data_IF_579115648968
#
_entry.id   IF_579115648968
#
_cell.length_a   1.000
_cell.length_b   1.000
_cell.length_c   1.000
_cell.angle_alpha   90.00
_cell.angle_beta   90.00
_cell.angle_gamma   90.00
#
_symmetry.space_group_name_H-M   'P 1'
#
loop_
_entity.id
_entity.type
_entity.pdbx_description
1 polymer ?
#
# COMPACT_ATOMS: atom_id res chain seq x y z
N UNK A 1 18.06 7.26 10.11
CA UNK A 1 18.52 6.30 10.60
C UNK A 1 18.61 5.42 9.16
N UNK A 2 19.55 4.90 8.72
CA UNK A 2 19.47 4.16 7.17
C UNK A 2 19.88 2.87 7.29
N UNK A 3 20.44 2.38 7.94
CA UNK A 3 20.57 0.93 8.53
C UNK A 3 20.40 0.45 10.22
N UNK A 4 19.39 -0.80 10.21
CA UNK A 4 18.78 -1.39 11.45
C UNK A 4 19.27 -2.65 11.51
N UNK A 5 20.23 -3.24 12.40
CA UNK A 5 20.41 -5.10 12.79
C UNK A 5 19.77 -5.28 13.70
N UNK A 6 19.43 -6.53 14.27
CA UNK A 6 19.54 -7.12 15.31
C UNK A 6 20.83 -8.23 15.20
N UNK A 7 20.99 -8.69 16.25
CA UNK A 7 22.33 -9.16 16.64
C UNK A 7 21.99 -10.04 17.81
N UNK A 8 22.90 -11.06 17.62
CA UNK A 8 23.28 -12.21 18.53
C UNK A 8 23.33 -11.75 20.27
N UNK A 9 24.38 -10.65 20.01
CA UNK A 9 24.77 -10.06 21.21
C UNK A 9 24.29 -9.53 22.45
N UNK A 10 22.41 -9.58 22.40
CA UNK A 10 21.65 -9.31 22.77
C UNK A 10 21.14 -8.20 22.25
N UNK A 11 21.68 -7.22 21.32
CA UNK A 11 21.06 -5.93 20.76
C UNK A 11 20.52 -5.69 19.03
N UNK A 12 19.88 -4.65 19.13
CA UNK A 12 19.47 -3.82 17.98
C UNK A 12 20.54 -2.60 17.83
N UNK A 13 20.97 -3.01 16.98
CA UNK A 13 21.84 -1.53 16.22
C UNK A 13 21.31 -0.57 15.43
N UNK A 14 21.63 0.87 14.95
CA UNK A 14 21.24 1.56 14.24
C UNK A 14 21.94 2.64 13.55
N UNK A 15 21.98 2.98 12.53
CA UNK A 15 23.60 3.41 12.04
C UNK A 15 22.65 4.49 11.09
N UNK A 16 23.45 5.36 11.00
CA UNK A 16 23.41 6.19 9.40
C UNK A 16 24.22 6.12 8.55
N UNK A 17 23.74 6.38 7.21
CA UNK A 17 24.96 6.13 5.90
C UNK A 17 25.98 6.21 6.14
N UNK A 18 26.69 7.46 6.93
CA UNK A 18 27.77 7.58 7.28
C UNK A 18 28.85 6.21 7.86
N UNK A 19 28.05 5.59 8.88
CA UNK A 19 28.04 4.63 9.81
C UNK A 19 28.49 5.57 11.04
N UNK A 20 28.00 6.25 11.34
CA UNK A 20 28.15 6.99 12.82
C UNK A 20 26.66 6.23 13.29
N UNK A 21 26.39 5.93 14.49
CA UNK A 21 25.50 5.44 15.03
C UNK A 21 24.77 6.56 15.84
N UNK A 22 23.37 6.39 15.34
CA UNK A 22 22.10 7.26 15.68
C UNK A 22 22.03 7.34 16.72
N UNK A 23 21.64 8.39 17.48
CA UNK A 23 21.58 8.87 18.83
C UNK A 23 20.31 8.01 19.49
N UNK A 24 20.87 7.45 20.46
CA UNK A 24 19.94 6.65 21.19
C UNK A 24 19.88 5.11 21.17
N UNK A 25 21.03 4.76 20.20
CA UNK A 25 21.41 3.16 20.19
C UNK A 25 22.47 2.89 20.13
N UNK A 26 22.79 1.91 20.67
CA UNK A 26 22.06 0.50 20.26
C UNK A 26 21.18 0.29 21.30
N UNK A 27 19.95 -0.21 21.32
CA UNK A 27 18.84 -0.86 22.06
C UNK A 27 19.26 -2.42 22.81
N UNK A 28 18.94 -2.77 24.01
CA UNK A 28 19.39 -4.16 24.28
C UNK A 28 17.86 -4.63 24.77
N UNK A 29 18.38 -6.10 24.21
CA UNK A 29 17.04 -7.06 24.23
C UNK A 29 17.35 -8.30 25.69
N UNK A 30 16.32 -9.27 26.52
CA UNK A 30 16.97 -10.16 27.32
C UNK A 30 17.43 -11.09 26.24
N UNK A 31 17.65 -11.33 25.20
CA UNK A 31 18.29 -12.71 24.66
C UNK A 31 18.74 -11.92 23.24
N UNK A 32 18.80 -12.84 22.03
CA UNK A 32 19.67 -12.61 21.35
C UNK A 32 18.14 -12.39 19.68
N UNK A 33 18.55 -11.20 19.17
CA UNK A 33 17.87 -10.57 18.26
C UNK A 33 18.72 -11.12 17.02
N UNK A 34 17.88 -12.35 16.01
CA UNK A 34 18.01 -12.96 14.48
C UNK A 34 17.03 -12.78 14.18
N UNK A 35 15.49 -11.99 14.19
CA UNK A 35 14.50 -11.78 13.24
C UNK A 35 15.49 -10.28 12.85
N UNK A 36 15.01 -10.08 11.40
CA UNK A 36 15.75 -9.18 10.61
C UNK A 36 14.21 -8.11 11.24
N UNK A 37 15.06 -6.63 11.23
CA UNK A 37 14.15 -5.40 11.96
C UNK A 37 12.88 -5.25 11.13
N UNK A 38 11.84 -4.85 11.07
CA UNK A 38 10.86 -4.21 9.94
C UNK A 38 10.82 -2.62 10.77
N UNK A 39 10.45 -2.00 9.56
CA UNK A 39 10.18 -0.13 10.11
C UNK A 39 9.02 0.24 9.85
N UNK A 40 8.33 0.49 10.23
CA UNK A 40 6.72 1.05 10.48
C UNK A 40 6.29 2.29 11.17
N UNK A 41 5.39 3.44 11.14
CA UNK A 41 4.83 4.19 11.96
C UNK A 41 3.84 3.67 12.89
N UNK A 42 4.18 3.69 14.07
CA UNK A 42 3.25 2.35 14.49
C UNK A 42 2.53 2.91 15.91
N UNK A 43 2.87 4.23 16.08
CA UNK A 43 2.09 4.95 16.75
C UNK A 43 1.38 6.21 15.84
N UNK A 44 1.63 6.24 15.01
CA UNK A 44 1.12 7.26 13.75
C UNK A 44 1.32 8.86 14.10
N UNK A 45 2.55 9.24 14.59
CA UNK A 45 3.37 10.14 15.17
C UNK A 45 4.13 10.91 13.93
N UNK A 46 4.40 10.17 12.81
CA UNK A 46 5.23 10.36 11.21
C UNK A 46 6.68 9.84 11.22
N UNK A 47 6.93 9.59 12.92
CA UNK A 47 8.54 8.95 12.30
C UNK A 47 8.32 7.23 12.47
N UNK A 48 9.41 6.81 11.94
CA UNK A 48 9.51 5.44 11.92
C UNK A 48 9.92 4.36 13.29
N UNK A 49 8.88 3.52 13.97
CA UNK A 49 9.37 2.63 14.42
C UNK A 49 10.28 1.73 14.33
N UNK A 50 10.88 1.02 15.00
CA UNK A 50 11.73 -0.50 14.44
C UNK A 50 10.94 -1.21 15.33
N UNK A 51 10.37 -2.41 14.88
CA UNK A 51 9.71 -3.80 15.38
C UNK A 51 10.55 -4.51 15.11
N UNK A 52 10.97 -5.70 16.41
CA UNK A 52 12.11 -6.94 16.53
C UNK A 52 11.26 -8.01 16.92
N UNK A 53 11.42 -9.13 16.46
CA UNK A 53 11.57 -10.61 17.54
C UNK A 53 12.78 -10.78 17.81
N UNK A 54 13.02 -11.34 19.49
CA UNK A 54 14.06 -11.94 20.22
C UNK A 54 13.43 -13.42 20.62
N UNK A 55 14.72 -13.91 21.24
CA UNK A 55 15.12 -14.89 21.57
C UNK A 55 14.42 -15.35 22.98
N UNK A 56 14.18 -14.00 24.01
CA UNK A 56 13.84 -14.28 24.77
C UNK A 56 12.02 -13.96 25.08
N UNK A 57 11.66 -14.26 23.98
CA UNK A 57 9.97 -14.32 24.06
C UNK A 57 8.93 -13.68 23.98
N UNK A 58 9.87 -12.46 23.45
CA UNK A 58 9.33 -11.42 23.27
C UNK A 58 9.66 -10.43 21.71
N UNK A 59 8.84 -9.90 21.65
CA UNK A 59 8.70 -8.44 20.07
C UNK A 59 8.51 -7.38 21.07
N UNK A 60 9.81 -6.55 20.14
CA UNK A 60 10.38 -5.44 20.81
C UNK A 60 9.52 -4.14 19.75
N UNK A 61 9.27 -2.85 20.04
CA UNK A 61 8.74 -1.74 19.42
C UNK A 61 9.82 -0.79 20.02
N UNK A 62 10.35 0.02 19.34
CA UNK A 62 10.90 1.60 19.82
C UNK A 62 11.01 2.39 18.86
N UNK A 63 10.95 3.69 19.01
CA UNK A 63 10.83 4.57 18.50
C UNK A 63 12.20 4.79 17.78
N UNK A 64 12.22 6.05 16.62
CA UNK A 64 13.56 6.07 15.87
C UNK A 64 14.67 6.62 17.05
N UNK A 65 14.24 7.41 18.31
CA UNK A 65 15.10 8.01 19.57
C UNK A 65 16.06 6.77 20.25
N UNK A 66 15.05 5.35 20.29
CA UNK A 66 15.11 4.49 20.83
C UNK A 66 14.32 4.27 22.23
N UNK A 67 13.27 5.36 22.27
CA UNK A 67 12.30 5.08 23.38
C UNK A 67 11.81 3.71 22.98
N UNK A 68 10.97 3.21 24.35
CA UNK A 68 9.81 1.83 23.70
C UNK A 68 8.55 2.91 23.63
N UNK A 69 7.75 1.99 22.62
CA UNK A 69 6.76 2.51 21.83
C UNK A 69 5.87 2.15 22.87
N UNK A 70 4.76 2.73 23.51
CA UNK A 70 3.76 2.37 24.50
C UNK A 70 2.88 1.42 24.63
N UNK A 71 2.90 0.40 25.37
CA UNK A 71 2.28 -1.14 24.97
C UNK A 71 3.37 -2.20 24.97
N UNK A 72 4.67 -1.75 24.41
CA UNK A 72 5.53 -2.86 24.24
C UNK A 72 6.75 -2.81 25.18
N UNK A 73 6.94 -3.43 25.13
CA UNK A 73 7.24 -4.95 24.59
C UNK A 73 5.97 -5.92 24.50
N UNK A 74 5.80 -6.93 24.09
CA UNK A 74 4.68 -8.00 23.87
C UNK A 74 5.54 -9.32 24.04
N UNK A 75 5.04 -10.38 25.20
CA UNK A 75 5.51 -11.75 25.21
C UNK A 75 4.53 -12.36 24.32
N UNK A 76 5.45 -13.82 23.54
CA UNK A 76 4.89 -14.38 22.78
C UNK A 76 5.07 -15.98 23.95
N UNK A 77 4.62 -17.36 23.48
CA UNK A 77 4.95 -18.58 23.93
C UNK A 77 6.22 -18.98 24.13
N UNK A 78 7.43 -18.52 23.22
CA UNK A 78 8.54 -18.55 23.03
C UNK A 78 8.90 -17.85 21.98
N UNK A 79 11.16 -18.62 21.86
CA UNK A 79 11.59 -17.06 20.85
C UNK A 79 10.94 -17.05 19.70
N UNK A 80 11.33 -16.11 19.38
CA UNK A 80 11.05 -15.76 18.05
C UNK A 80 12.26 -15.67 17.16
N UNK A 81 11.91 -15.61 15.75
CA UNK A 81 13.00 -16.16 14.73
C UNK A 81 12.29 -15.48 13.59
N UNK A 82 11.40 -15.76 13.75
CA UNK A 82 10.32 -14.96 12.63
C UNK A 82 10.47 -13.51 12.29
N UNK A 83 10.91 -12.83 10.96
CA UNK A 83 10.72 -11.40 11.00
C UNK A 83 9.18 -10.79 11.10
N UNK A 84 8.94 -9.97 11.71
CA UNK A 84 7.66 -9.54 11.41
C UNK A 84 7.09 -9.26 10.36
N UNK A 85 5.78 -8.66 10.17
CA UNK A 85 4.88 -8.14 9.16
C UNK A 85 4.18 -7.40 9.60
N UNK A 86 3.94 -6.08 8.85
CA UNK A 86 3.18 -5.06 9.95
C UNK A 86 1.68 -4.84 8.30
N UNK A 87 0.70 -4.23 8.55
CA UNK A 87 -0.62 -4.08 7.78
C UNK A 87 -1.39 -3.85 8.66
N UNK A 88 -2.17 -2.53 8.28
CA UNK A 88 -3.69 -1.96 8.63
C UNK A 88 -4.79 -3.05 8.20
N UNK A 89 -4.89 -4.10 8.88
CA UNK A 89 -5.83 -4.92 8.54
C UNK A 89 -7.20 -4.63 8.84
N UNK A 90 -7.45 -4.46 9.69
CA UNK A 90 -8.81 -3.99 9.94
C UNK A 90 -9.54 -2.82 9.26
N UNK A 91 -8.87 -1.90 8.63
CA UNK A 91 -8.57 -0.98 7.91
C UNK A 91 -9.60 0.68 8.76
N UNK A 92 -8.71 0.54 9.65
CA UNK A 92 -9.11 1.73 10.90
C UNK A 92 -7.98 2.77 10.69
N UNK A 93 -6.75 2.73 10.05
CA UNK A 93 -5.34 3.51 9.63
C UNK A 93 -4.46 3.40 10.64
N UNK A 94 -5.11 2.14 11.81
CA UNK A 94 -3.57 2.07 12.60
C UNK A 94 -2.69 0.98 12.18
N UNK A 95 -1.97 0.50 12.06
CA UNK A 95 -1.04 -0.53 11.92
C UNK A 95 -1.10 -1.47 13.02
N UNK A 96 -1.39 -3.19 12.67
CA UNK A 96 -1.28 -4.48 13.24
C UNK A 96 0.32 -5.10 12.97
N UNK A 97 1.15 -5.39 14.26
CA UNK A 97 1.86 -6.28 14.01
C UNK A 97 1.87 -7.39 14.01
N UNK A 98 2.14 -8.44 13.37
CA UNK A 98 1.86 -9.70 13.02
C UNK A 98 3.57 -10.72 13.49
N UNK A 99 3.50 -11.28 13.78
CA UNK A 99 4.73 -12.53 14.24
C UNK A 99 4.38 -13.87 14.36
N UNK A 100 5.43 -14.96 13.89
CA UNK A 100 5.25 -16.13 14.03
C UNK A 100 6.45 -16.68 15.39
N UNK A 101 5.87 -17.44 16.55
CA UNK A 101 6.82 -17.97 17.30
C UNK A 101 6.80 -19.06 17.51
N UNK A 102 7.75 -19.48 18.41
CA UNK A 102 7.89 -21.11 18.30
C UNK A 102 7.44 -22.10 18.96
N UNK A 103 6.22 -21.56 19.76
CA UNK A 103 5.33 -21.94 20.36
C UNK A 103 4.51 -22.40 19.48
N UNK A 104 4.52 -22.70 17.83
CA UNK A 104 3.41 -22.71 16.74
C UNK A 104 2.23 -22.20 16.95
N UNK A 105 2.41 -20.73 16.90
CA UNK A 105 1.54 -19.60 17.05
C UNK A 105 1.82 -18.60 16.16
N UNK A 106 0.62 -17.61 15.29
CA UNK A 106 1.15 -16.57 14.71
C UNK A 106 0.08 -15.49 15.96
N UNK A 107 0.89 -14.83 16.09
CA UNK A 107 0.53 -13.60 17.27
C UNK A 107 -0.24 -12.04 16.17
N UNK A 108 -0.97 -11.32 16.53
CA UNK A 108 -1.65 -10.81 16.35
C UNK A 108 -1.61 -9.11 17.13
N UNK A 109 -1.13 -7.76 17.13
CA UNK A 109 -1.44 -6.98 17.94
C UNK A 109 -1.33 -5.59 17.26
N UNK A 110 -2.85 -4.99 17.80
CA UNK A 110 -2.60 -3.50 17.34
C UNK A 110 -1.41 -2.50 17.92
N UNK A 111 -1.38 -1.35 16.97
CA UNK A 111 -0.35 -0.55 17.74
C UNK A 111 -0.21 0.03 18.60
N UNK A 112 -1.09 -0.46 19.73
CA UNK A 112 -0.95 0.39 21.38
C UNK A 112 -0.87 -1.29 21.87
N UNK A 113 -0.41 -2.45 20.88
CA UNK A 113 -0.09 -3.52 21.68
C UNK A 113 -0.97 -4.16 22.25
N UNK A 114 -2.67 -4.05 22.43
CA UNK A 114 -3.93 -4.89 22.46
C UNK A 114 -3.59 -5.88 21.44
N UNK A 115 -3.83 -7.20 22.35
CA UNK A 115 -4.45 -8.06 21.61
C UNK A 115 -5.68 -8.22 20.07
N UNK A 116 -5.06 -8.02 18.83
CA UNK A 116 -6.40 -8.08 17.88
C UNK A 116 -7.16 -9.27 18.13
N UNK A 117 -8.36 -9.19 18.19
CA UNK A 117 -9.89 -10.07 18.46
C UNK A 117 -9.84 -11.52 17.68
N UNK A 118 -9.88 -12.19 17.66
CA UNK A 118 -9.70 -13.96 17.40
C UNK A 118 -7.70 -14.33 17.42
N UNK A 119 -7.05 -13.46 17.84
CA UNK A 119 -5.53 -13.69 17.87
C UNK A 119 -5.05 -14.37 19.22
N UNK A 120 -3.61 -15.05 19.75
CA UNK A 120 -3.10 -15.62 18.14
C UNK A 120 -3.57 -16.97 17.87
N UNK A 121 -3.38 -17.32 16.57
CA UNK A 121 -3.82 -18.94 15.82
C UNK A 121 -2.75 -19.38 15.97
N UNK A 122 -3.44 -20.94 16.11
CA UNK A 122 -2.53 -22.05 16.14
C UNK A 122 -2.01 -22.94 14.68
N UNK A 123 -0.72 -23.11 14.26
CA UNK A 123 -0.30 -24.04 13.39
C UNK A 123 -0.94 -25.52 14.24
N UNK A 124 -1.18 -26.72 13.78
CA UNK A 124 -1.39 -28.08 14.17
C UNK A 124 -0.21 -28.59 14.00
N UNK A 125 1.17 -27.90 13.65
CA UNK A 125 2.31 -28.49 13.33
C UNK A 125 3.19 -28.26 14.76
N UNK A 126 3.75 -29.34 15.05
CA UNK A 126 5.39 -29.30 15.93
C UNK A 126 6.53 -28.24 15.58
N UNK A 127 6.01 -26.82 15.10
CA UNK A 127 6.91 -26.04 14.99
C UNK A 127 8.47 -25.64 15.38
N UNK A 128 9.47 -27.05 14.78
CA UNK A 128 10.40 -26.49 14.90
C UNK A 128 10.98 -25.37 13.68
N UNK A 129 10.11 -24.40 13.15
CA UNK A 129 10.63 -24.15 11.93
C UNK A 129 10.28 -22.71 11.84
N UNK A 130 9.56 -21.75 12.99
CA UNK A 130 9.50 -20.13 13.47
C UNK A 130 10.43 -19.71 12.65
N UNK A 131 10.75 -19.58 11.87
CA UNK A 131 11.45 -18.73 10.79
C UNK A 131 11.20 -17.83 9.80
N UNK A 132 9.92 -18.29 9.57
CA UNK A 132 8.96 -18.18 8.15
C UNK A 132 8.21 -16.79 8.92
N UNK A 133 8.33 -15.67 7.72
CA UNK A 133 7.41 -14.43 7.70
C UNK A 133 5.84 -14.56 7.45
N UNK A 134 5.00 -14.46 8.00
CA UNK A 134 3.68 -13.53 7.24
C UNK A 134 3.57 -12.98 5.97
N UNK A 135 2.92 -13.32 4.82
CA UNK A 135 2.23 -12.37 4.18
C UNK A 135 1.00 -12.06 4.33
N UNK A 136 0.59 -10.74 3.92
CA UNK A 136 -0.59 -10.19 4.60
C UNK A 136 -1.07 -9.58 2.65
N UNK A 137 -2.20 -10.19 2.68
CA UNK A 137 -3.23 -9.47 1.47
C UNK A 137 -4.35 -10.35 1.46
N UNK A 138 -5.51 -10.02 0.35
CA UNK A 138 -6.63 -10.45 0.10
C UNK A 138 -7.06 -11.39 -0.47
N UNK A 139 -6.58 -12.36 -0.59
CA UNK A 139 -6.20 -13.90 -1.57
C UNK A 139 -7.41 -14.09 -1.94
N UNK A 140 -8.75 -14.28 -1.26
CA UNK A 140 -10.02 -14.79 -1.60
C UNK A 140 -10.65 -13.90 -2.13
N UNK A 141 -10.62 -12.32 -2.29
CA UNK A 141 -11.76 -11.30 -2.86
C UNK A 141 -12.48 -10.90 -2.28
N UNK A 142 -12.94 -11.37 -0.90
CA UNK A 142 -13.64 -10.89 0.18
C UNK A 142 -13.48 -9.08 0.15
N UNK A 143 -12.40 -8.50 -0.05
CA UNK A 143 -11.96 -7.26 0.41
C UNK A 143 -11.48 -7.40 1.46
N UNK A 144 -11.04 -8.30 2.85
CA UNK A 144 -10.82 -8.64 4.01
C UNK A 144 -9.32 -8.73 3.91
N UNK A 145 -8.02 -8.38 4.63
CA UNK A 145 -7.11 -8.83 4.35
C UNK A 145 -6.88 -10.14 4.97
N UNK A 146 -6.42 -11.10 4.42
CA UNK A 146 -5.67 -12.50 4.92
C UNK A 146 -4.09 -12.51 5.26
N UNK A 147 -4.25 -13.34 6.42
CA UNK A 147 -2.66 -13.56 6.65
C UNK A 147 -2.54 -15.37 6.71
N UNK A 148 -1.09 -15.02 5.39
CA UNK A 148 -0.60 -16.42 4.89
C UNK A 148 0.76 -16.47 5.41
N UNK A 149 0.61 -17.78 6.30
CA UNK A 149 1.67 -18.55 6.86
C UNK A 149 2.44 -19.86 6.74
N UNK A 150 3.38 -20.12 6.09
CA UNK A 150 4.29 -21.40 5.48
C UNK A 150 4.59 -21.64 7.47
N UNK A 151 4.58 -23.81 7.39
CA UNK A 151 4.99 -24.24 8.50
C UNK A 151 5.66 -25.57 8.15
N UNK A 152 5.85 -26.54 8.44
CA UNK A 152 6.58 -27.66 8.66
C UNK A 152 5.40 -28.44 7.31
N UNK A 153 4.91 -28.70 6.91
CA UNK A 153 3.99 -29.10 5.83
C UNK A 153 2.84 -28.47 5.33
N UNK A 154 2.61 -27.60 5.89
CA UNK A 154 1.03 -26.47 4.93
C UNK A 154 1.40 -25.34 5.18
N UNK A 155 0.61 -24.68 4.12
CA UNK A 155 0.41 -23.33 4.05
C UNK A 155 -1.05 -22.82 4.63
N UNK A 156 -1.22 -22.05 5.57
CA UNK A 156 -2.13 -21.57 6.61
C UNK A 156 -2.97 -20.11 5.95
N UNK A 157 -3.67 -20.26 5.97
CA UNK A 157 -4.45 -18.45 6.00
C UNK A 157 -5.79 -18.64 7.06
N UNK A 158 -5.68 -17.28 7.57
CA UNK A 158 -6.86 -16.98 8.18
C UNK A 158 -7.16 -15.58 7.58
N UNK A 159 -8.43 -15.18 7.60
CA UNK A 159 -9.44 -13.80 7.78
C UNK A 159 -8.83 -12.81 8.97
N UNK A 160 -9.00 -11.56 8.42
CA UNK A 160 -8.75 -11.00 9.78
C UNK A 160 -8.87 -10.74 11.35
N UNK A 161 -10.42 -11.30 11.51
CA UNK A 161 -11.03 -11.97 12.29
C UNK A 161 -10.76 -13.05 13.17
N UNK A 162 -9.69 -13.98 12.34
CA UNK A 162 -9.19 -15.17 12.57
C UNK A 162 -10.26 -16.19 12.03
N UNK A 163 -11.16 -16.26 11.47
CA UNK A 163 -11.85 -17.44 11.03
C UNK A 163 -10.83 -18.14 9.66
N UNK A 164 -11.01 -19.43 9.31
CA UNK A 164 -10.09 -20.39 8.74
C UNK A 164 -10.70 -19.54 6.99
N UNK A 165 -9.90 -19.01 6.44
CA UNK A 165 -9.69 -19.18 4.87
C UNK A 165 -10.29 -20.44 4.07
N UNK A 166 -11.54 -20.26 3.23
CA UNK A 166 -12.14 -21.49 2.75
C UNK A 166 -10.88 -22.26 1.62
N UNK A 167 -11.04 -23.59 2.35
CA UNK A 167 -10.05 -24.72 1.74
C UNK A 167 -8.58 -23.98 1.71
N UNK A 168 -8.78 -23.96 2.92
CA UNK A 168 -6.89 -24.00 3.89
C UNK A 168 -7.51 -24.54 4.89
N UNK A 169 -5.97 -25.12 5.45
CA UNK A 169 -4.59 -24.88 5.30
C UNK A 169 -4.21 -25.99 3.92
N UNK A 170 -3.21 -25.44 3.38
CA UNK A 170 -2.68 -26.28 2.11
C UNK A 170 -1.76 -27.14 2.62
N UNK A 171 -1.68 -28.68 2.26
CA UNK A 171 -0.68 -29.79 1.94
C UNK A 171 0.65 -29.31 0.87
N UNK A 172 1.53 -29.44 1.77
CA UNK A 172 2.86 -28.98 0.86
C UNK A 172 3.79 -30.37 1.38
N UNK A 173 3.64 -31.06 2.57
CA UNK A 173 4.19 -32.22 2.65
C UNK A 173 5.65 -32.04 3.39
N UNK A 174 6.47 -31.14 3.16
CA UNK A 174 7.75 -30.94 3.78
C UNK A 174 7.48 -29.15 4.19
N UNK A 175 9.05 -28.50 4.66
CA UNK A 175 9.41 -27.42 4.60
C UNK A 175 8.78 -26.11 4.14
N UNK A 176 7.84 -24.91 4.79
CA UNK A 176 7.70 -24.34 3.61
C UNK A 176 7.98 -22.66 4.36
N UNK A 177 8.65 -22.40 3.71
CA UNK A 177 9.16 -20.83 3.85
C UNK A 177 8.42 -19.87 3.52
N UNK A 178 8.83 -18.45 4.27
CA UNK A 178 7.65 -17.36 3.68
C UNK A 178 7.11 -17.48 2.54
N UNK A 179 5.63 -17.50 2.31
CA UNK A 179 4.87 -16.77 1.52
C UNK A 179 5.42 -15.80 0.53
N UNK A 180 4.85 -15.85 -0.90
CA UNK A 180 4.92 -14.47 -1.31
C UNK A 180 3.41 -14.66 -2.49
N UNK A 181 2.61 -13.51 -1.91
CA UNK A 181 1.14 -13.04 -2.82
C UNK A 181 1.94 -12.58 -4.12
N UNK A 182 1.37 -12.76 -5.57
CA UNK A 182 1.37 -11.63 -6.40
C UNK A 182 0.50 -12.50 -8.13
N UNK A 183 0.21 -11.88 -8.67
CA UNK A 183 -0.49 -12.50 -10.29
C UNK A 183 0.79 -13.05 -10.61
N UNK A 184 1.21 -13.83 -11.35
CA UNK A 184 2.51 -14.78 -11.34
C UNK A 184 2.00 -14.93 -13.02
N UNK A 185 0.62 -15.56 -13.26
CA UNK A 185 0.61 -15.95 -14.77
C UNK A 185 -0.61 -14.91 -15.95
N UNK A 186 -0.47 -13.83 -14.97
CA UNK A 186 -0.86 -12.91 -15.76
C UNK A 186 -2.20 -12.87 -15.97
N UNK A 187 -3.45 -13.71 -14.91
CA UNK A 187 -5.35 -14.04 -15.12
C UNK A 187 -5.81 -12.87 -14.78
N UNK A 188 -4.83 -12.07 -13.65
CA UNK A 188 -5.38 -10.81 -12.92
C UNK A 188 -6.35 -11.29 -11.51
N UNK A 189 -5.99 -12.39 -11.42
CA UNK A 189 -6.48 -13.11 -10.01
C UNK A 189 -4.97 -13.55 -9.16
N UNK A 190 -4.69 -14.00 -8.23
CA UNK A 190 -3.66 -13.69 -7.02
C UNK A 190 -3.19 -14.89 -6.56
N UNK A 191 -2.15 -15.04 -6.82
CA UNK A 191 -1.31 -16.25 -6.70
C UNK A 191 -0.36 -16.42 -5.27
N UNK A 192 -1.15 -17.51 -4.39
CA UNK A 192 -0.34 -17.51 -3.35
C UNK A 192 0.94 -18.73 -3.70
N UNK A 193 2.38 -18.34 -3.92
CA UNK A 193 3.62 -18.92 -4.10
C UNK A 193 4.59 -19.43 -2.62
N UNK A 194 4.84 -20.30 -2.60
CA UNK A 194 5.63 -20.95 -1.49
C UNK A 194 6.75 -21.69 -2.09
N UNK A 195 8.02 -21.89 -1.85
CA UNK A 195 9.06 -23.00 -1.41
C UNK A 195 9.15 -24.07 -0.87
N UNK A 196 9.19 -25.06 -1.28
CA UNK A 196 9.52 -26.47 0.04
C UNK A 196 10.87 -26.98 -0.46
N UNK A 197 11.23 -27.67 0.26
CA UNK A 197 12.34 -28.98 0.20
C UNK A 197 12.94 -29.02 -1.06
N UNK A 198 12.02 -29.60 -2.39
CA UNK A 198 12.02 -29.45 -3.14
C UNK A 198 11.59 -29.35 -4.22
N UNK A 199 10.16 -28.71 -3.90
CA UNK A 199 9.22 -27.94 -5.02
C UNK A 199 9.23 -26.74 -4.77
N UNK A 200 8.28 -26.21 -5.62
CA UNK A 200 7.91 -24.78 -5.65
C UNK A 200 5.52 -25.11 -5.47
N UNK A 201 5.15 -24.84 -4.69
CA UNK A 201 3.89 -24.68 -4.49
C UNK A 201 3.44 -23.50 -5.48
N UNK A 202 2.38 -23.31 -6.16
CA UNK A 202 1.75 -21.85 -6.37
C UNK A 202 0.25 -22.79 -6.36
N UNK A 203 -0.52 -21.84 -5.84
CA UNK A 203 -2.02 -22.01 -5.61
C UNK A 203 -2.64 -20.26 -6.18
N UNK A 204 -3.45 -20.48 -7.60
CA UNK A 204 -4.04 -19.78 -8.01
C UNK A 204 -5.19 -19.16 -6.89
N UNK A 205 -5.75 -18.37 -6.38
CA UNK A 205 -6.59 -17.58 -6.19
C UNK A 205 -7.77 -16.63 -6.18
N UNK A 206 -8.92 -17.04 -5.77
CA UNK A 206 -9.89 -16.09 -6.56
C UNK A 206 -10.45 -14.41 -5.84
N UNK A 207 -8.96 -14.64 -5.45
CA UNK A 207 -8.85 -12.76 -5.39
C UNK A 207 -8.40 -12.31 -6.62
N UNK A 208 -9.01 -10.90 -6.72
CA UNK A 208 -8.28 -10.27 -7.96
C UNK A 208 -6.88 -9.32 -6.84
N UNK A 209 -6.12 -9.79 -8.00
CA UNK A 209 -4.46 -8.69 -7.78
C UNK A 209 -4.84 -7.36 -7.62
N UNK A 210 -4.33 -6.89 -6.70
CA UNK A 210 -4.48 -5.51 -6.56
C UNK A 210 -3.56 -5.18 -5.68
N UNK A 211 -2.09 -4.30 -5.58
CA UNK A 211 -1.44 -3.85 -4.45
C UNK A 211 -1.91 -3.25 -3.67
N UNK A 212 -3.30 -2.52 -3.96
CA UNK A 212 -3.79 -1.62 -2.90
C UNK A 212 -4.45 -3.06 -1.66
N UNK A 213 -4.90 -4.14 -1.88
CA UNK A 213 -5.01 -5.32 -1.10
C UNK A 213 -4.26 -5.82 -0.34
N UNK A 214 -2.92 -5.69 -0.72
CA UNK A 214 -1.60 -6.41 -0.35
C UNK A 214 -0.50 -5.45 0.65
N UNK A 215 -1.36 -5.84 1.90
CA UNK A 215 -0.35 -5.00 2.87
C UNK A 215 1.23 -5.48 3.22
N UNK A 216 1.74 -6.58 2.91
CA UNK A 216 2.87 -7.33 3.28
C UNK A 216 3.07 -8.20 2.05
N UNK A 217 3.27 -8.26 1.31
CA UNK A 217 2.65 -8.91 0.08
C UNK A 217 3.87 -10.20 0.25
N UNK A 218 5.38 -10.39 0.91
CA UNK A 218 6.67 -11.16 0.78
C UNK A 218 7.43 -10.81 1.80
N UNK A 219 8.57 -11.84 1.99
CA UNK A 219 9.52 -11.72 3.20
C UNK A 219 9.88 -10.52 3.05
N UNK A 220 9.94 -9.84 4.03
CA UNK A 220 10.81 -8.08 4.14
C UNK A 220 9.86 -6.77 2.96
N UNK A 221 8.08 -7.32 3.42
CA UNK A 221 7.24 -6.65 2.60
C UNK A 221 7.31 -6.25 0.99
N UNK A 222 8.41 -5.96 0.52
CA UNK A 222 8.04 -5.58 -0.92
C UNK A 222 9.21 -6.50 -1.82
N UNK A 223 9.26 -6.25 -2.84
CA UNK A 223 9.96 -7.15 -4.08
C UNK A 223 11.61 -6.65 -3.92
N UNK A 224 11.69 -5.51 -3.18
CA UNK A 224 13.62 -5.14 -2.83
C UNK A 224 14.08 -5.32 -1.79
N UNK A 225 12.58 -6.22 -0.76
CA UNK A 225 12.72 -6.43 0.33
C UNK A 225 13.85 -5.62 1.57
N UNK A 226 12.56 -4.37 1.66
CA UNK A 226 12.98 -2.79 1.79
C UNK A 226 12.65 -3.17 3.72
N UNK A 227 11.80 -4.42 3.86
CA UNK A 227 11.39 -3.71 5.61
C UNK A 227 10.33 -3.10 5.97
N UNK A 228 10.04 -1.53 4.85
CA UNK A 228 9.18 -1.02 5.53
C UNK A 228 8.05 -0.99 5.08
N UNK A 229 7.37 -0.91 6.10
CA UNK A 229 5.80 -0.39 5.74
C UNK A 229 5.67 1.45 6.08
N UNK A 230 5.48 1.77 4.71
CA UNK A 230 4.62 3.00 4.65
C UNK A 230 3.19 2.92 4.38
N UNK A 231 2.70 3.30 5.41
CA UNK A 231 1.03 3.20 5.22
C UNK A 231 0.71 3.66 3.71
N UNK A 232 -0.02 2.88 3.30
CA UNK A 232 -1.36 3.41 2.05
C UNK A 232 -1.80 4.55 2.73
N UNK A 233 -1.24 5.45 1.22
CA UNK A 233 -2.18 7.19 1.21
C UNK A 233 -3.58 6.40 1.54
N UNK A 234 -4.26 7.25 2.80
CA UNK A 234 -5.88 6.65 3.02
C UNK A 234 -6.67 7.56 1.47
N UNK A 235 -7.29 5.87 1.08
CA UNK A 235 -7.79 6.09 -0.55
C UNK A 235 -6.63 4.96 -1.43
N UNK A 236 -5.54 4.29 -0.64
CA UNK A 236 -5.14 3.16 -2.13
C UNK A 236 -3.72 3.79 -2.93
N UNK A 237 -3.26 3.04 -2.97
CA UNK A 237 -2.44 3.57 -4.17
C UNK A 237 -3.02 3.94 -5.78
N UNK A 238 -3.22 5.45 -5.92
CA UNK A 238 -3.70 6.02 -6.93
C UNK A 238 -3.82 5.96 -8.25
N UNK A 239 -2.35 5.23 -8.89
CA UNK A 239 -2.11 4.53 -9.90
C UNK A 239 -1.97 2.87 -9.86
N UNK A 240 -2.38 2.50 -11.04
CA UNK A 240 -2.06 1.02 -11.11
C UNK A 240 -2.06 0.89 -12.80
N UNK A 241 -0.94 -0.57 -13.00
CA UNK A 241 -0.65 -0.40 -14.01
C UNK A 241 -0.69 -2.23 -14.67
N UNK A 242 -1.03 -2.30 -15.66
CA UNK A 242 -1.52 -3.65 -16.52
C UNK A 242 -1.67 -3.83 -17.35
N UNK A 243 -0.95 -4.91 -17.97
CA UNK A 243 0.09 -5.83 -17.77
C UNK A 243 1.29 -5.26 -17.06
N UNK A 244 1.25 -5.88 -15.87
CA UNK A 244 3.14 -5.47 -15.53
C UNK A 244 4.30 -6.07 -15.77
N UNK A 245 4.17 -7.15 -16.77
CA UNK A 245 5.21 -7.54 -17.80
C UNK A 245 4.57 -8.07 -18.95
N UNK A 246 5.35 -8.29 -19.54
CA UNK A 246 4.78 -9.01 -21.11
C UNK A 246 6.34 -8.95 -22.06
N UNK A 247 5.97 -10.09 -23.02
CA UNK A 247 7.39 -10.25 -23.85
C UNK A 247 6.68 -9.33 -25.51
N UNK A 248 6.99 -8.96 -26.14
CA UNK A 248 7.03 -8.76 -27.20
C UNK A 248 8.08 -8.41 -28.17
N UNK A 249 7.63 -9.04 -29.53
CA UNK A 249 8.83 -8.86 -31.01
C UNK A 249 9.21 -7.88 -31.39
N UNK A 250 10.56 -7.87 -31.85
CA UNK A 250 10.87 -6.69 -32.50
C UNK A 250 10.20 -6.04 -33.26
N UNK A 251 9.97 -5.17 -33.08
CA UNK A 251 8.82 -3.59 -33.78
C UNK A 251 7.33 -4.26 -33.82
N UNK A 252 6.95 -4.93 -32.58
CA UNK A 252 5.42 -5.08 -32.25
C UNK A 252 4.68 -3.65 -31.25
N UNK A 253 4.07 -3.57 -30.98
CA UNK A 253 3.21 -2.53 -29.44
C UNK A 253 2.01 -4.06 -29.00
N UNK A 254 2.30 -3.45 -27.74
CA UNK A 254 1.53 -3.99 -26.58
C UNK A 254 0.66 -2.15 -26.03
N UNK A 255 -0.26 -2.93 -25.28
CA UNK A 255 -1.26 -1.48 -24.62
C UNK A 255 -0.60 -2.23 -23.53
N UNK A 256 -0.98 -0.94 -22.53
CA UNK A 256 -0.27 -0.67 -21.55
C UNK A 256 -1.29 -0.08 -20.68
N UNK A 257 -2.49 -0.65 -19.58
CA UNK A 257 -3.43 0.44 -18.92
C UNK A 257 -3.13 0.41 -17.95
N UNK A 258 -3.31 2.08 -17.68
CA UNK A 258 -2.93 3.05 -16.19
C UNK A 258 -4.16 3.27 -15.96
N UNK A 259 -4.42 2.72 -14.74
CA UNK A 259 -5.73 3.18 -13.93
C UNK A 259 -5.37 4.25 -12.84
N UNK A 260 -6.26 5.01 -13.12
CA UNK A 260 -5.90 6.33 -11.42
C UNK A 260 -7.05 6.15 -10.21
N UNK A 261 -6.76 5.77 -9.28
CA UNK A 261 -8.01 5.86 -7.95
C UNK A 261 -7.50 7.04 -7.23
N UNK A 262 -8.75 8.06 -7.28
CA UNK A 262 -8.68 9.15 -6.24
C UNK A 262 -9.53 8.92 -5.16
N UNK A 263 -10.22 7.52 -4.94
CA UNK A 263 -11.20 7.28 -3.69
C UNK A 263 -10.20 7.84 -1.93
N UNK A 264 -10.76 8.62 -1.78
CA UNK A 264 -10.09 8.40 -0.50
C UNK A 264 -8.83 9.45 -0.31
N UNK A 265 -8.18 9.73 -1.35
CA UNK A 265 -6.91 10.41 -1.77
C UNK A 265 -7.48 11.97 -0.76
N UNK A 266 -6.24 12.50 -0.07
CA UNK A 266 -6.24 13.61 0.41
C UNK A 266 -6.41 14.65 -0.82
N UNK A 267 -6.31 15.99 -0.93
CA UNK A 267 -6.09 16.96 -1.67
C UNK A 267 -4.54 17.38 -1.94
N UNK A 268 -3.78 17.02 -3.18
CA UNK A 268 -2.55 17.69 -3.28
C UNK A 268 -2.06 17.40 -4.68
N UNK A 269 -1.00 17.45 -4.77
CA UNK A 269 -0.21 16.80 -6.04
C UNK A 269 0.73 16.13 -5.53
N UNK A 270 0.23 14.88 -6.27
CA UNK A 270 0.95 13.22 -6.32
C UNK A 270 1.73 13.13 -7.63
N UNK A 271 3.46 12.79 -7.45
CA UNK A 271 4.21 12.58 -8.28
C UNK A 271 4.91 10.92 -8.04
N UNK A 272 4.25 10.51 -9.08
CA UNK A 272 5.55 9.03 -9.42
C UNK A 272 5.85 8.57 -11.11
N UNK A 273 6.76 7.78 -10.96
CA UNK A 273 7.65 7.49 -12.44
C UNK A 273 6.89 5.89 -12.45
N UNK A 274 5.93 5.96 -13.32
CA UNK A 274 5.48 4.62 -14.34
C UNK A 274 7.60 3.82 -14.88
N UNK A 275 7.70 3.13 -14.33
CA UNK A 275 9.46 2.32 -15.08
C UNK A 275 8.98 1.10 -15.71
N UNK A 276 9.41 1.03 -17.02
CA UNK A 276 9.59 0.07 -18.10
C UNK A 276 10.95 -0.36 -18.25
N UNK A 277 11.41 -1.56 -17.65
CA UNK A 277 12.45 -2.35 -17.81
C UNK A 277 12.09 -3.67 -18.70
N UNK A 278 13.09 -3.30 -20.04
CA UNK A 278 13.14 -3.74 -21.26
C UNK A 278 14.48 -4.91 -21.22
N UNK A 279 14.89 -5.93 -21.94
CA UNK A 279 15.75 -6.71 -22.61
C UNK A 279 16.56 -5.98 -23.86
N UNK A 280 15.76 -5.35 -24.21
CA UNK A 280 16.57 -4.18 -25.15
C UNK A 280 17.73 -3.37 -25.02
N UNK A 281 18.83 -3.61 -25.83
CA UNK A 281 20.36 -3.51 -25.63
C UNK A 281 20.40 -1.92 -25.99
N UNK A 282 19.65 -1.58 -26.40
CA UNK A 282 19.68 0.07 -26.43
C UNK A 282 18.90 0.79 -25.73
N UNK A 283 17.58 0.53 -25.55
CA UNK A 283 16.93 0.82 -24.61
C UNK A 283 16.07 -0.09 -23.46
N UNK A 284 17.24 -0.15 -22.25
CA UNK A 284 16.72 -1.05 -21.35
C UNK A 284 16.14 -0.49 -20.46
N UNK A 285 15.39 0.89 -20.58
CA UNK A 285 14.95 1.89 -19.18
C UNK A 285 14.02 2.97 -20.02
N UNK A 286 13.01 2.94 -19.69
CA UNK A 286 12.12 4.09 -20.40
C UNK A 286 10.55 4.63 -18.75
N UNK A 287 11.19 5.69 -18.44
CA UNK A 287 10.63 6.30 -17.22
C UNK A 287 9.69 7.28 -18.01
N UNK A 288 8.54 7.28 -17.51
CA UNK A 288 7.11 7.91 -17.69
C UNK A 288 6.80 8.84 -16.52
N UNK A 289 7.26 10.17 -16.48
CA UNK A 289 6.69 10.80 -15.07
C UNK A 289 5.30 10.87 -15.22
N UNK A 290 4.22 10.53 -14.29
CA UNK A 290 2.68 10.77 -13.69
C UNK A 290 2.78 11.88 -12.85
N UNK A 291 1.88 12.73 -13.23
CA UNK A 291 1.29 13.36 -12.19
C UNK A 291 -0.33 13.49 -12.15
N UNK A 292 -0.32 13.25 -10.35
CA UNK A 292 -2.15 13.27 -10.45
C UNK A 292 -2.19 14.84 -9.56
N UNK A 293 -3.29 15.63 -9.72
CA UNK A 293 -3.70 16.55 -8.65
C UNK A 293 -4.96 16.22 -8.62
N UNK A 294 -5.33 15.76 -7.05
CA UNK A 294 -6.23 15.65 -6.09
C UNK A 294 -6.80 17.23 -5.82
N UNK A 295 -7.88 17.91 -5.97
CA UNK A 295 -8.17 18.73 -5.69
C UNK A 295 -9.34 18.74 -5.09
N UNK A 296 -9.98 19.71 -4.04
CA UNK A 296 -11.22 20.22 -3.04
C UNK A 296 -11.71 20.85 -4.36
N UNK A 297 -13.03 20.23 -4.54
CA UNK A 297 -14.09 21.06 -5.40
C UNK A 297 -14.04 21.84 -3.93
N UNK A 298 -13.72 23.32 -4.20
CA UNK A 298 -14.30 24.74 -4.34
C UNK A 298 -16.16 25.10 -3.93
N UNK A 299 -16.51 24.72 -2.86
CA UNK A 299 -17.56 25.60 -3.31
C UNK A 299 -18.32 27.08 -3.80
N UNK A 300 -19.05 26.97 -4.69
CA UNK A 300 -18.97 28.61 -5.47
C UNK A 300 -17.83 28.47 -6.89
N UNK A 301 -17.40 27.49 -7.15
CA UNK A 301 -16.59 27.62 -8.45
C UNK A 301 -17.83 27.21 -9.70
N UNK A 302 -17.49 27.66 -10.92
CA UNK A 302 -17.93 26.59 -12.15
C UNK A 302 -17.38 25.52 -12.14
N UNK A 303 -16.33 24.97 -11.80
CA UNK A 303 -15.88 23.43 -11.60
C UNK A 303 -16.76 22.78 -10.80
N UNK A 304 -17.13 23.24 -9.50
CA UNK A 304 -17.80 21.96 -8.76
C UNK A 304 -19.29 22.41 -9.08
N UNK A 305 -20.14 23.57 -10.12
CA UNK A 305 -21.58 23.15 -10.16
C UNK A 305 -21.31 21.64 -11.65
N UNK A 306 -20.45 22.19 -12.63
CA UNK A 306 -20.08 20.93 -13.35
C UNK A 306 -19.97 19.35 -12.95
N UNK A 307 -19.06 19.26 -11.74
CA UNK A 307 -19.00 17.92 -11.12
C UNK A 307 -20.12 17.20 -10.65
N UNK A 308 -20.76 18.36 -9.93
CA UNK A 308 -22.34 17.59 -9.23
C UNK A 308 -23.12 17.92 -10.29
N UNK A 309 -23.51 18.56 -11.41
CA UNK A 309 -24.37 17.84 -12.65
C UNK A 309 -24.41 17.03 -13.06
N UNK A 310 -25.57 16.70 -13.02
CA UNK A 310 -25.95 15.07 -14.07
C UNK A 310 -25.92 15.45 -15.73
N UNK A 311 -25.93 14.78 -16.64
CA UNK A 311 -25.76 14.88 -17.83
C UNK A 311 -27.17 15.51 -18.01
N UNK A 312 -27.16 16.39 -19.27
CA UNK A 312 -28.39 17.22 -19.38
C UNK A 312 -28.86 18.34 -18.73
N UNK A 313 -28.07 18.55 -17.37
CA UNK A 313 -28.46 19.87 -16.56
C UNK A 313 -28.10 21.42 -17.09
N UNK A 314 -28.78 22.41 -16.13
CA UNK A 314 -28.08 23.62 -16.87
C UNK A 314 -27.66 24.40 -15.10
N UNK A 315 -26.67 24.94 -15.94
CA UNK A 315 -25.72 25.87 -14.58
C UNK A 315 -26.04 26.99 -15.00
N UNK A 316 -26.21 27.79 -14.05
CA UNK A 316 -26.76 29.30 -13.61
C UNK A 316 -25.62 29.80 -13.21
N UNK A 317 -24.60 30.41 -13.76
CA UNK A 317 -23.70 31.12 -13.54
C UNK A 317 -23.89 32.54 -12.59
N UNK A 318 -23.45 32.82 -11.10
CA UNK A 318 -23.58 34.05 -10.84
C UNK A 318 -23.06 34.84 -10.87
N UNK A 319 -23.16 36.63 -11.21
CA UNK A 319 -22.35 37.70 -11.57
C UNK A 319 -20.90 37.89 -10.78
N UNK A 320 -20.03 38.00 -10.92
CA UNK A 320 -18.47 37.66 -10.60
C UNK A 320 -16.96 37.66 -11.61
N UNK A 321 -16.44 37.41 -11.28
CA UNK A 321 -15.06 37.36 -11.90
C UNK A 321 -14.23 35.83 -10.99
N UNK A 322 -14.27 34.62 -11.85
CA UNK A 322 -14.24 33.36 -11.35
C UNK A 322 -12.31 32.99 -11.92
N UNK A 323 -11.97 32.19 -11.18
CA UNK A 323 -9.83 32.65 -11.99
C UNK A 323 -10.23 31.31 -12.21
N UNK A 324 -9.99 30.48 -12.67
CA UNK A 324 -10.56 28.68 -12.94
C UNK A 324 -10.43 28.56 -14.83
N UNK A 325 -9.86 26.69 -14.72
CA UNK A 325 -10.01 26.34 -15.61
C UNK A 325 -11.24 25.49 -15.61
N UNK A 326 -11.98 25.56 -16.35
CA UNK A 326 -13.46 24.63 -16.73
C UNK A 326 -13.11 23.31 -17.08
N UNK A 327 -13.75 22.41 -16.71
CA UNK A 327 -13.52 20.79 -17.85
C UNK A 327 -14.88 20.69 -17.59
N UNK A 328 -15.45 20.99 -18.81
CA UNK A 328 -17.22 19.64 -19.13
C UNK A 328 -16.76 18.55 -19.69
N UNK A 329 -16.85 17.44 -19.05
CA UNK A 329 -16.91 16.18 -19.78
C UNK A 329 -18.03 15.47 -19.83
N UNK A 330 -19.19 16.37 -19.30
CA UNK A 330 -20.65 15.66 -19.64
C UNK A 330 -21.53 16.60 -20.30
N UNK A 331 -22.39 16.30 -21.44
CA UNK A 331 -23.49 17.27 -22.11
C UNK A 331 -24.17 18.08 -20.95
N UNK A 332 -24.03 19.56 -21.07
CA UNK A 332 -24.67 20.56 -20.02
C UNK A 332 -25.12 21.99 -20.38
N UNK A 333 -25.52 22.69 -20.24
CA UNK A 333 -25.52 24.30 -20.39
C UNK A 333 -25.42 24.89 -18.85
N UNK A 334 -24.44 25.60 -19.64
CA UNK A 334 -23.51 26.73 -18.94
C UNK A 334 -23.88 28.32 -19.18
N UNK A 335 -24.55 28.74 -17.87
CA UNK A 335 -24.71 30.13 -18.62
C UNK A 335 -24.78 31.18 -17.91
N UNK A 336 -24.29 32.39 -17.91
CA UNK A 336 -24.19 33.75 -16.83
C UNK A 336 -25.47 33.91 -16.58
N UNK A 337 -25.93 34.41 -15.56
CA UNK A 337 -27.30 35.13 -15.45
C UNK A 337 -27.81 36.05 -15.78
N UNK A 338 -26.79 37.18 -15.71
CA UNK A 338 -26.56 38.70 -16.16
C UNK A 338 -25.61 38.80 -17.46
N UNK A 339 -25.75 37.89 -18.10
CA UNK A 339 -24.86 37.65 -19.79
C UNK A 339 -22.97 38.13 -19.15
N UNK A 340 -22.70 38.87 -20.39
CA UNK A 340 -20.96 38.71 -20.36
C UNK A 340 -20.25 39.69 -19.41
N UNK A 341 -21.08 41.23 -19.74
CA UNK A 341 -20.67 42.26 -18.69
C UNK A 341 -20.41 42.05 -17.11
N UNK A 342 -21.24 40.79 -16.55
CA UNK A 342 -21.11 40.79 -15.54
C UNK A 342 -20.55 39.34 -14.80
N UNK A 343 -20.28 38.68 -15.49
CA UNK A 343 -19.51 37.64 -15.05
C UNK A 343 -18.62 36.91 -16.40
N UNK A 344 -17.06 37.61 -15.60
CA UNK A 344 -16.05 37.00 -16.34
C UNK A 344 -15.01 35.57 -15.78
N UNK A 345 -14.74 34.70 -16.29
CA UNK A 345 -14.04 33.56 -16.30
C UNK A 345 -12.51 33.43 -17.25
N UNK A 346 -11.56 34.28 -16.64
CA UNK A 346 -10.40 34.06 -16.26
C UNK A 346 -9.75 32.53 -15.98
N UNK A 347 -8.41 32.21 -17.11
CA UNK A 347 -7.75 30.98 -16.53
C UNK A 347 -6.84 31.07 -15.35
N UNK A 348 -7.12 29.95 -14.48
CA UNK A 348 -5.93 30.20 -13.98
C UNK A 348 -4.66 29.86 -13.99
N UNK A 349 -4.16 28.87 -14.74
CA UNK A 349 -2.55 28.48 -15.89
C UNK A 349 -3.28 29.00 -16.87
N UNK A 350 -2.05 29.94 -17.11
CA UNK A 350 -1.72 30.43 -18.75
C UNK A 350 -0.96 29.69 -20.03
N UNK A 351 -0.94 28.38 -19.97
CA UNK A 351 -1.01 27.66 -20.50
C UNK A 351 -2.05 26.61 -21.06
N UNK A 352 -3.49 26.80 -20.53
CA UNK A 352 -4.90 25.94 -20.23
C UNK A 352 -5.67 26.78 -21.03
N UNK A 353 -6.94 26.19 -21.32
CA UNK A 353 -7.64 26.30 -21.93
C UNK A 353 -9.05 27.15 -20.95
N UNK A 354 -9.45 28.01 -20.74
CA UNK A 354 -10.19 28.65 -20.11
C UNK A 354 -11.88 27.67 -19.51
N UNK A 355 -12.38 26.60 -20.92
CA UNK A 355 -13.41 26.02 -20.90
C UNK A 355 -12.89 25.03 -22.10
N UNK A 356 -12.05 23.82 -21.28
CA UNK A 356 -12.18 22.53 -22.20
C UNK A 356 -12.78 21.67 -22.09
N UNK A 357 -14.04 21.65 -23.54
CA UNK A 357 -15.15 20.89 -23.87
C UNK A 357 -14.56 19.42 -24.13
N UNK A 358 -15.06 18.23 -23.58
CA UNK A 358 -14.51 17.11 -23.61
C UNK A 358 -15.81 16.28 -24.24
N UNK A 359 -17.14 16.57 -24.17
CA UNK A 359 -18.46 16.59 -23.74
C UNK A 359 -19.31 16.93 -25.27
N UNK A 360 -20.05 15.73 -26.04
CA UNK A 360 -20.83 16.12 -27.13
C UNK A 360 -21.99 17.19 -26.68
N UNK A 361 -22.86 18.20 -26.98
CA UNK A 361 -24.45 18.57 -26.60
C UNK A 361 -23.79 20.13 -25.70
N UNK A 362 -22.60 20.18 -25.44
CA UNK A 362 -22.24 21.13 -24.47
C UNK A 362 -22.49 22.72 -25.03
N UNK A 363 -23.44 23.73 -23.97
CA UNK A 363 -23.45 24.57 -24.59
C UNK A 363 -23.17 25.35 -23.77
N UNK A 364 -22.41 26.99 -24.01
CA UNK A 364 -21.72 27.30 -23.16
C UNK A 364 -22.18 29.19 -23.20
N UNK A 365 -22.58 30.05 -22.61
CA UNK A 365 -22.86 31.14 -23.32
C UNK A 365 -23.17 32.46 -22.06
N UNK A 366 -23.43 33.75 -22.56
CA UNK A 366 -23.08 34.71 -21.26
C UNK A 366 -21.76 35.17 -20.76
N UNK A 367 -20.34 34.55 -21.30
CA UNK A 367 -19.47 34.76 -20.63
C UNK A 367 -18.31 35.73 -21.05
N UNK A 368 -17.29 36.97 -20.21
CA UNK A 368 -16.73 37.51 -20.77
C UNK A 368 -14.90 36.52 -20.38
N UNK A 369 -14.47 36.29 -21.33
CA UNK A 369 -13.45 35.68 -21.04
C UNK A 369 -12.32 36.31 -21.41
N UNK A 370 -11.51 35.37 -20.32
CA UNK A 370 -9.87 36.59 -20.14
C UNK A 370 -8.64 35.61 -19.71
N UNK A 371 -7.58 35.65 -20.78
CA UNK A 371 -6.01 34.91 -20.23
C UNK A 371 -5.84 35.49 -19.10
N UNK A 372 -5.10 34.85 -18.41
CA UNK A 372 -4.26 34.86 -17.27
C UNK A 372 -3.08 36.02 -17.41
N UNK A 373 -2.63 36.42 -17.21
CA UNK A 373 -2.07 38.12 -17.16
C UNK A 373 -0.85 37.00 -16.87
#
# INVERSE_FOLDING_TARGET
>A
MEVVVGSYDNKVYAWHHDGSTVKGWPRTTGDGVVSSPVLGDIDGDGDLEIVVGSWDDKVYAWHHDGSIVEGWPKTTGRSIWSSPALGDMDKDGDIEVFICSYDGKVYAWHHNGSTVKGWPKTTDSDIYSSYYSPALGDIDGSGDIEIVVGSDDKVYAWHHDGSNVTRWPKKTGDYVPSPALGDIDGDGDIEVVVGSYDKVYVWDCSGIYNLNNIEWGTFHHDVMRTGLYEPKPSGGFWLSVYPTSGTLEPGNQTNITVTFNTTGIPPGEYHVNITITSNDPDENLLSIPVKLRVTIPQPGSIQYAVDAASPGDTIIVKDGTYTENVYVNKRLTIISENGSANCTVQAAERSEDVFHIAADYVNISGFTIRRAY
#
